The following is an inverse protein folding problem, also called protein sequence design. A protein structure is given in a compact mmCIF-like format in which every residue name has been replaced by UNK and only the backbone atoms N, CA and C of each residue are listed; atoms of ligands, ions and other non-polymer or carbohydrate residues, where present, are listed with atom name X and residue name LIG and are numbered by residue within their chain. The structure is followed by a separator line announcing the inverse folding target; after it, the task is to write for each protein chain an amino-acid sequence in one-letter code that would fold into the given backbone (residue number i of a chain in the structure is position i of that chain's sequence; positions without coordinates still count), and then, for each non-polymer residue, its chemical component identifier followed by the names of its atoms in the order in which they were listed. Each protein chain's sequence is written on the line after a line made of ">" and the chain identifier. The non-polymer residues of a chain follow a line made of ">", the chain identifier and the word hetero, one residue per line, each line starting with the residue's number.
data_IF_733825876008
#
_entry.id   IF_733825876008
#
_cell.length_a   1.000
_cell.length_b   1.000
_cell.length_c   1.000
_cell.angle_alpha   90.00
_cell.angle_beta   90.00
_cell.angle_gamma   90.00
#
_symmetry.space_group_name_H-M   'P 1'
#
loop_
_entity.id
_entity.type
_entity.pdbx_description
1 polymer ?
#
# COMPACT_ATOMS: atom_id res chain seq x y z
N UNK A 1 -0.16 8.32 -23.43
CA UNK A 1 -1.37 7.72 -22.28
C UNK A 1 -1.35 8.88 -21.33
N UNK A 2 -2.46 9.83 -21.36
CA UNK A 2 -2.28 10.95 -20.23
C UNK A 2 -2.62 10.28 -19.30
N UNK A 3 -1.55 11.06 -18.27
CA UNK A 3 -1.45 10.59 -16.86
C UNK A 3 -3.35 10.75 -16.25
N UNK A 4 -3.81 11.29 -16.55
CA UNK A 4 -5.01 11.42 -16.28
C UNK A 4 -6.00 10.47 -16.34
N UNK A 5 -5.73 9.66 -17.15
CA UNK A 5 -6.61 8.36 -17.63
C UNK A 5 -6.04 7.03 -16.32
N UNK A 6 -4.84 6.73 -15.84
CA UNK A 6 -4.61 5.97 -15.03
C UNK A 6 -5.62 6.40 -14.01
N UNK A 7 -5.85 7.91 -13.00
CA UNK A 7 -6.66 8.19 -12.40
C UNK A 7 -8.26 8.21 -12.40
N UNK A 8 -8.43 8.75 -13.53
CA UNK A 8 -9.95 7.92 -14.36
C UNK A 8 -10.38 6.88 -13.87
N UNK A 9 -9.43 5.72 -14.46
CA UNK A 9 -9.82 3.86 -14.36
C UNK A 9 -9.79 3.75 -12.94
N UNK A 10 -9.20 4.03 -11.76
CA UNK A 10 -9.45 3.44 -10.40
C UNK A 10 -10.59 4.05 -9.88
N UNK A 11 -10.90 5.37 -10.45
CA UNK A 11 -11.78 5.79 -9.71
C UNK A 11 -13.66 4.95 -10.02
N UNK A 12 -13.33 4.27 -10.55
CA UNK A 12 -14.76 3.13 -11.25
C UNK A 12 -14.88 1.84 -10.09
N UNK A 13 -14.02 1.62 -9.22
CA UNK A 13 -14.37 0.33 -8.55
C UNK A 13 -14.72 1.27 -7.12
N UNK A 14 -14.79 2.54 -6.74
CA UNK A 14 -14.63 3.00 -5.50
C UNK A 14 -16.01 2.94 -5.21
N UNK A 15 -16.95 2.13 -4.05
CA UNK A 15 -18.61 2.68 -4.13
C UNK A 15 -18.57 3.97 -3.68
N UNK A 16 -19.23 5.12 -4.11
CA UNK A 16 -19.37 6.13 -3.60
C UNK A 16 -20.26 6.30 -2.21
N UNK A 17 -19.66 5.95 -0.99
CA UNK A 17 -20.41 6.50 0.51
C UNK A 17 -19.30 5.95 1.23
N UNK A 18 -18.39 7.14 1.50
CA UNK A 18 -17.68 6.97 2.75
C UNK A 18 -17.40 8.40 3.49
N UNK A 19 -18.56 9.15 4.31
CA UNK A 19 -18.35 9.76 5.09
C UNK A 19 -16.78 10.02 5.86
N UNK A 20 -16.14 10.68 5.95
CA UNK A 20 -14.95 10.88 6.15
C UNK A 20 -15.25 11.02 7.90
N UNK A 21 -14.88 10.03 9.02
CA UNK A 21 -15.10 9.81 10.30
C UNK A 21 -13.79 9.45 10.68
N UNK A 22 -12.88 10.41 11.80
CA UNK A 22 -12.03 10.02 12.97
C UNK A 22 -11.52 8.37 12.99
N UNK A 23 -10.48 8.49 12.38
CA UNK A 23 -9.87 7.33 12.66
C UNK A 23 -8.87 7.28 14.45
N UNK A 24 -8.75 6.31 14.61
CA UNK A 24 -8.54 5.95 15.79
C UNK A 24 -7.50 7.08 16.05
N UNK A 25 -6.47 7.34 17.46
CA UNK A 25 -5.79 8.22 17.71
C UNK A 25 -4.40 7.73 16.91
N UNK A 26 -4.55 6.72 16.83
CA UNK A 26 -3.19 6.30 16.63
C UNK A 26 -3.56 6.58 14.62
N UNK A 27 -4.09 6.79 14.21
CA UNK A 27 -4.31 7.13 12.47
C UNK A 27 -4.25 8.21 12.13
N UNK A 28 -4.28 9.57 14.11
CA UNK A 28 -4.19 10.98 13.45
C UNK A 28 -2.40 11.22 12.95
N UNK A 29 -1.83 10.67 13.92
CA UNK A 29 -0.53 10.73 13.64
C UNK A 29 -0.08 10.46 12.00
N UNK A 30 -0.82 9.63 11.38
CA UNK A 30 -0.73 9.09 10.24
C UNK A 30 -0.96 10.49 9.40
N UNK A 31 -1.86 11.16 9.61
CA UNK A 31 -3.07 12.31 8.47
C UNK A 31 -1.78 13.82 9.14
N UNK A 32 -1.12 13.84 9.93
CA UNK A 32 -0.05 14.96 9.54
C UNK A 32 0.71 15.17 8.41
N UNK A 33 0.78 16.39 8.02
CA UNK A 33 1.55 16.85 6.84
C UNK A 33 2.52 15.97 6.61
N UNK A 34 3.39 16.08 7.54
CA UNK A 34 5.03 16.07 7.69
C UNK A 34 5.36 14.97 8.41
N UNK A 35 6.31 13.69 8.71
CA UNK A 35 6.75 13.16 9.61
C UNK A 35 7.99 13.70 10.87
N UNK A 36 7.12 13.35 11.86
CA UNK A 36 7.82 13.86 13.00
C UNK A 36 9.27 13.20 13.63
N UNK A 37 9.52 12.13 13.44
CA UNK A 37 10.69 11.44 13.33
C UNK A 37 10.38 9.85 12.26
N UNK A 38 11.80 8.98 12.93
CA UNK A 38 12.07 7.87 11.77
C UNK A 38 10.79 6.86 11.93
N UNK A 39 10.48 6.93 13.61
CA UNK A 39 9.30 5.92 14.01
C UNK A 39 7.77 6.23 13.27
N UNK A 40 8.05 7.19 13.02
CA UNK A 40 6.45 8.02 12.37
C UNK A 40 6.78 7.71 10.75
N UNK A 41 7.71 7.13 10.37
CA UNK A 41 8.24 6.93 8.92
C UNK A 41 7.74 5.24 8.69
N UNK A 42 8.58 4.57 9.44
CA UNK A 42 8.76 3.21 9.94
C UNK A 42 6.55 2.84 9.75
N UNK A 43 6.18 3.36 10.95
CA UNK A 43 4.99 2.77 11.35
C UNK A 43 4.09 3.24 10.38
N UNK A 44 4.42 4.55 9.09
CA UNK A 44 3.90 4.66 7.91
C UNK A 44 4.10 3.49 7.06
N UNK A 45 5.23 2.77 6.74
CA UNK A 45 5.73 2.24 6.04
C UNK A 45 4.90 0.46 6.29
N UNK A 46 4.98 0.52 7.51
CA UNK A 46 4.64 -0.71 8.00
C UNK A 46 3.07 -0.95 7.97
N UNK A 47 2.14 0.44 8.10
CA UNK A 47 0.97 -0.05 7.41
C UNK A 47 0.67 -0.33 6.39
N UNK A 48 1.55 0.10 5.69
CA UNK A 48 1.26 0.10 3.97
C UNK A 48 1.99 -1.61 3.61
N UNK A 49 2.76 -1.97 4.36
CA UNK A 49 2.84 -3.51 3.74
C UNK A 49 2.15 -4.79 4.69
N UNK A 50 1.48 -4.19 5.84
CA UNK A 50 0.37 -5.01 6.28
C UNK A 50 -0.63 -5.38 5.03
N UNK A 51 -1.01 -4.19 4.20
CA UNK A 51 -2.02 -3.93 3.58
C UNK A 51 -1.28 -4.96 2.35
N UNK A 52 -0.17 -4.68 1.80
CA UNK A 52 0.34 -5.42 0.68
C UNK A 52 0.23 -7.05 1.10
N UNK A 53 1.24 -7.40 2.25
CA UNK A 53 1.08 -9.11 2.48
C UNK A 53 -0.50 -9.18 2.79
N UNK A 54 -1.26 -8.81 3.58
CA UNK A 54 -2.67 -9.69 3.32
C UNK A 54 -3.17 -9.46 2.19
N UNK A 55 -3.05 -8.73 1.04
CA UNK A 55 -3.28 -8.41 -0.28
C UNK A 55 -3.32 -9.94 -0.74
N UNK A 56 -1.74 -10.24 -1.19
CA UNK A 56 -1.32 -10.75 -1.69
C UNK A 56 -1.98 -12.48 -0.82
N UNK A 57 -1.68 -12.91 0.65
CA UNK A 57 -2.57 -13.18 1.15
C UNK A 57 -3.74 -14.20 0.34
N UNK A 58 -4.60 -13.09 0.70
CA UNK A 58 -5.94 -13.11 0.42
C UNK A 58 -6.00 -13.41 -1.62
N UNK A 59 -5.29 -12.84 -2.17
CA UNK A 59 -5.06 -13.25 -3.32
C UNK A 59 -4.67 -14.26 -4.33
N UNK A 60 -3.27 -15.02 -3.80
CA UNK A 60 -3.05 -16.37 -3.88
C UNK A 60 -4.00 -17.72 -3.23
N UNK A 61 -4.94 -17.07 -1.97
CA UNK A 61 -5.60 -18.03 -1.83
C UNK A 61 -6.98 -18.46 -2.73
N UNK A 62 -7.13 -16.95 -3.29
CA UNK A 62 -8.40 -17.03 -4.32
C UNK A 62 -8.67 -18.25 -5.19
N UNK A 63 -6.82 -18.53 -5.87
CA UNK A 63 -6.85 -18.96 -6.49
C UNK A 63 -6.42 -19.11 -8.24
N UNK A 64 -6.29 -17.63 -8.44
CA UNK A 64 -7.14 -16.85 -9.59
C UNK A 64 -6.00 -17.24 -10.51
N UNK A 65 -4.78 -17.33 -10.48
CA UNK A 65 -3.58 -17.21 -11.05
C UNK A 65 -3.15 -18.73 -11.08
N UNK A 66 -2.12 -19.10 -11.96
CA UNK A 66 -1.36 -20.56 -12.07
C UNK A 66 -0.18 -20.44 -12.87
N UNK A 67 0.50 -21.55 -12.98
CA UNK A 67 1.66 -21.35 -13.32
C UNK A 67 3.13 -20.42 -13.03
N UNK A 68 3.45 -19.72 -13.84
CA UNK A 68 4.32 -18.49 -13.47
C UNK A 68 3.44 -17.58 -12.93
N UNK A 69 2.42 -17.09 -12.83
CA UNK A 69 1.75 -15.87 -12.58
C UNK A 69 1.76 -16.02 -10.93
N UNK A 70 1.28 -17.11 -10.79
CA UNK A 70 1.24 -18.07 -9.41
C UNK A 70 2.31 -17.96 -8.16
N UNK A 71 3.47 -18.13 -8.87
CA UNK A 71 4.93 -17.84 -8.55
C UNK A 71 5.21 -16.80 -8.27
N UNK A 72 5.10 -16.12 -9.57
CA UNK A 72 5.39 -14.69 -8.74
C UNK A 72 4.36 -14.04 -8.04
N UNK A 73 3.27 -13.90 -8.02
CA UNK A 73 2.48 -13.29 -6.80
C UNK A 73 2.81 -14.04 -5.30
N UNK A 74 2.88 -15.54 -5.31
CA UNK A 74 3.72 -15.88 -3.95
C UNK A 74 4.78 -15.62 -4.18
N UNK A 75 5.77 -15.39 -4.34
CA UNK A 75 7.06 -14.63 -4.28
C UNK A 75 6.82 -13.25 -3.41
N UNK A 76 6.47 -12.56 -4.56
CA UNK A 76 6.03 -11.06 -3.90
C UNK A 76 5.24 -11.36 -2.33
N UNK A 77 3.84 -12.16 -2.27
CA UNK A 77 3.60 -12.09 -1.09
C UNK A 77 4.56 -12.51 0.20
N UNK A 78 5.39 -12.91 -0.40
CA UNK A 78 6.73 -13.73 0.88
C UNK A 78 7.62 -12.60 1.03
N UNK A 79 7.82 -11.69 0.01
CA UNK A 79 8.70 -10.40 0.34
C UNK A 79 7.83 -9.23 1.02
N UNK A 80 6.57 -9.08 0.51
CA UNK A 80 6.07 -8.37 1.42
C UNK A 80 5.92 -8.65 3.41
N UNK A 81 5.57 -10.27 3.41
CA UNK A 81 6.10 -10.94 4.76
C UNK A 81 7.20 -10.35 5.34
N UNK A 82 8.62 -10.43 4.51
CA UNK A 82 9.47 -10.28 4.89
C UNK A 82 9.73 -8.64 5.61
N UNK A 83 9.10 -7.80 4.30
CA UNK A 83 8.67 -6.18 4.86
C UNK A 83 8.62 -6.03 6.12
N UNK A 84 7.64 -6.18 6.67
CA UNK A 84 6.62 -6.51 7.68
C UNK A 84 7.67 -6.78 8.85
N UNK A 85 8.51 -7.54 8.52
CA UNK A 85 8.82 -8.29 9.66
C UNK A 85 10.38 -7.47 10.25
N UNK A 86 10.72 -7.28 9.04
CA UNK A 86 12.22 -6.41 9.20
C UNK A 86 11.41 -4.58 9.08
N UNK A 87 10.95 -3.60 8.76
CA UNK A 87 10.39 -3.18 9.61
C UNK A 87 9.65 -3.05 11.35
N UNK A 88 9.07 -4.04 11.51
CA UNK A 88 8.60 -4.07 12.58
C UNK A 88 10.15 -4.27 13.63
N UNK A 89 10.74 -5.20 13.43
CA UNK A 89 12.01 -5.64 13.77
C UNK A 89 12.72 -3.87 13.46
N UNK A 90 12.45 -3.39 12.99
CA UNK A 90 13.48 -2.02 13.03
C UNK A 90 12.91 -1.06 13.91
N UNK A 91 11.91 -1.00 14.46
CA UNK A 91 11.11 0.28 15.00
C UNK A 91 11.44 -0.44 17.03
N UNK A 92 11.21 -1.72 16.99
CA UNK A 92 11.41 -2.48 18.28
C UNK A 92 13.13 -1.66 18.18
N UNK A 93 13.42 -2.02 17.79
CA UNK A 93 15.30 -1.98 17.88
C UNK A 93 15.62 -0.67 18.32
N UNK A 94 14.72 0.55 17.33
CA UNK A 94 15.14 2.15 17.62
C UNK A 94 14.30 2.41 19.15
N UNK A 95 13.50 1.61 19.84
CA UNK A 95 12.96 1.48 21.04
C UNK A 95 11.37 2.47 20.67
N UNK A 96 11.07 1.92 19.47
CA UNK A 96 9.48 2.11 19.10
C UNK A 96 8.47 1.61 19.49
N UNK A 97 7.74 1.45 19.12
CA UNK A 97 6.26 0.81 19.07
C UNK A 97 5.44 0.56 17.91
N UNK A 98 5.69 -1.04 17.27
CA UNK A 98 4.91 -1.07 15.62
C UNK A 98 3.47 -1.04 15.81
N UNK A 99 2.64 -0.52 14.72
CA UNK A 99 1.38 -0.21 14.35
C UNK A 99 0.90 -1.49 14.45
N UNK A 100 -0.12 -1.92 14.75
CA UNK A 100 -1.10 -3.30 14.90
C UNK A 100 -1.53 -3.53 13.36
N UNK A 101 -1.36 -4.57 12.93
CA UNK A 101 -1.95 -4.49 11.55
C UNK A 101 -3.61 -3.86 11.73
N UNK A 102 -3.74 -3.17 10.34
CA UNK A 102 -5.00 -3.10 10.28
C UNK A 102 -6.00 -3.64 9.34
N UNK A 103 -7.06 -3.97 10.37
CA UNK A 103 -8.67 -4.59 9.14
C UNK A 103 -8.52 -4.05 7.70
N UNK A 104 -8.58 -4.87 7.20
CA UNK A 104 -8.96 -4.42 5.44
C UNK A 104 -9.56 -5.37 5.01
N UNK A 105 -10.40 -4.45 3.52
CA UNK A 105 -11.32 -4.94 3.16
C UNK A 105 -10.80 -4.47 1.58
N UNK A 106 -10.63 -5.67 0.39
CA UNK A 106 -10.25 -5.23 -1.16
C UNK A 106 -11.46 -5.39 -1.71
N UNK A 107 -13.04 -5.55 -1.28
CA UNK A 107 -13.46 -5.74 -2.07
C UNK A 107 -13.69 -6.40 -3.25
N UNK A 108 -14.20 -5.85 -4.62
CA UNK A 108 -14.05 -6.64 -5.69
C UNK A 108 -12.11 -7.15 -6.08
N UNK A 109 -11.50 -6.40 -5.63
CA UNK A 109 -10.09 -7.09 -5.99
C UNK A 109 -10.19 -8.65 -6.70
N UNK A 110 -10.52 -9.03 -5.73
CA UNK A 110 -10.61 -10.74 -6.40
C UNK A 110 -11.80 -12.04 -6.80
N UNK A 111 -12.47 -10.80 -7.56
CA UNK A 111 -13.04 -11.49 -8.53
C UNK A 111 -12.54 -12.08 -9.38
N UNK A 112 -11.37 -11.52 -10.74
CA UNK A 112 -10.88 -11.78 -11.11
C UNK A 112 -8.95 -11.92 -10.70
N UNK A 113 -8.68 -12.71 -12.14
CA UNK A 113 -7.67 -12.65 -12.58
C UNK A 113 -6.61 -11.24 -12.70
N UNK A 114 -7.63 -10.48 -13.69
CA UNK A 114 -7.53 -8.91 -14.27
C UNK A 114 -7.41 -8.34 -13.15
N UNK A 115 -8.82 -7.97 -12.02
CA UNK A 115 -9.37 -7.53 -11.11
C UNK A 115 -8.05 -7.24 -9.68
N UNK A 116 -7.66 -8.87 -9.39
CA UNK A 116 -6.42 -8.85 -8.91
C UNK A 116 -4.96 -8.17 -9.40
N UNK A 117 -4.58 -8.33 -10.45
CA UNK A 117 -3.29 -8.16 -10.91
C UNK A 117 -3.54 -6.09 -11.35
N UNK A 118 -4.49 -6.08 -11.41
CA UNK A 118 -4.90 -4.41 -11.27
C UNK A 118 -4.85 -3.75 -10.38
N UNK A 119 -5.07 -3.89 -8.88
CA UNK A 119 -5.16 -3.58 -7.98
C UNK A 119 -3.56 -4.07 -7.44
N UNK A 120 -2.90 -4.90 -7.58
CA UNK A 120 -1.51 -5.46 -7.15
C UNK A 120 -0.80 -4.49 -7.93
N UNK A 121 -0.93 -4.10 -9.34
CA UNK A 121 -0.26 -2.85 -9.61
C UNK A 121 -0.39 -1.64 -9.11
N UNK A 122 -1.80 -1.29 -8.85
CA UNK A 122 -1.54 -0.18 -7.83
C UNK A 122 -1.05 0.46 -6.50
N UNK A 123 -1.26 -0.91 -5.78
CA UNK A 123 -0.21 -0.95 -4.44
C UNK A 123 0.90 -1.12 -5.00
N UNK A 124 1.96 -1.82 -5.61
CA UNK A 124 3.26 -1.80 -5.50
C UNK A 124 3.59 -0.53 -6.38
N UNK A 125 3.02 0.48 -7.12
CA UNK A 125 2.99 1.45 -7.49
C UNK A 125 3.23 2.80 -6.29
N UNK A 126 2.12 2.23 -5.35
CA UNK A 126 1.62 3.40 -4.24
C UNK A 126 3.09 2.99 -3.40
N UNK A 127 3.47 1.98 -3.58
CA UNK A 127 4.44 1.16 -2.28
C UNK A 127 5.40 2.29 -2.52
N UNK A 128 5.92 2.31 -3.82
CA UNK A 128 7.34 2.76 -4.77
C UNK A 128 7.25 4.48 -4.49
N UNK A 129 6.21 4.78 -4.36
CA UNK A 129 5.57 6.31 -4.29
C UNK A 129 5.83 6.69 -3.06
N UNK A 130 4.99 5.72 -1.91
CA UNK A 130 5.30 6.12 -0.87
C UNK A 130 6.69 6.34 0.05
N UNK A 131 7.43 4.89 -0.26
CA UNK A 131 9.18 5.04 0.07
C UNK A 131 9.50 6.01 -0.40
N UNK A 132 9.62 6.39 -1.92
CA UNK A 132 10.57 7.53 -2.51
C UNK A 132 10.27 9.01 -1.49
N UNK A 133 9.03 9.22 -1.42
CA UNK A 133 7.93 10.36 -0.76
C UNK A 133 8.77 10.59 0.47
N UNK A 134 8.78 9.13 1.31
CA UNK A 134 8.98 9.70 2.66
C UNK A 134 10.38 9.30 3.06
N UNK A 135 11.32 9.14 2.09
CA UNK A 135 12.77 8.99 2.21
C UNK A 135 13.49 10.38 2.59
N UNK A 136 13.33 11.45 2.30
CA UNK A 136 13.30 13.08 2.85
C UNK A 136 13.39 12.63 3.99
N UNK A 137 12.63 12.13 5.00
CA UNK A 137 12.16 12.60 6.43
C UNK A 137 13.09 11.40 7.30
N UNK A 138 13.24 10.38 6.41
CA UNK A 138 14.43 9.80 7.46
C UNK A 138 15.89 10.23 8.16
N UNK A 139 16.05 10.09 9.08
CA UNK A 139 17.49 10.91 9.77
C UNK A 139 18.41 10.14 10.27
N UNK A 140 17.98 9.00 9.95
CA UNK A 140 18.91 7.37 10.52
C UNK A 140 19.57 6.81 9.04
N UNK A 141 21.08 6.87 8.91
CA UNK A 141 20.86 6.58 7.70
C UNK A 141 20.95 4.99 6.83
N UNK A 142 21.24 4.62 8.33
CA UNK A 142 21.10 3.13 7.97
C UNK A 142 19.58 2.81 8.19
N UNK A 143 18.79 3.28 8.91
CA UNK A 143 16.94 2.77 8.33
C UNK A 143 16.92 3.67 6.91
N UNK A 144 17.58 4.66 6.18
CA UNK A 144 17.24 4.80 5.03
C UNK A 144 17.79 3.83 3.89
N UNK A 145 19.07 3.72 4.09
CA UNK A 145 19.38 2.36 3.76
C UNK A 145 18.66 1.18 3.35
N UNK A 146 17.98 0.52 4.36
CA UNK A 146 17.33 -0.19 4.11
C UNK A 146 15.77 -0.21 3.90
N UNK A 147 15.23 0.79 4.15
CA UNK A 147 14.29 1.56 3.15
C UNK A 147 14.34 1.95 1.74
N UNK A 148 15.62 2.15 0.98
CA UNK A 148 15.91 1.96 -0.18
C UNK A 148 16.06 0.47 -0.93
N UNK A 149 16.37 -0.75 0.08
CA UNK A 149 16.65 -1.66 -0.28
C UNK A 149 14.93 -1.99 -1.05
N UNK A 150 14.30 -1.44 -0.36
CA UNK A 150 12.75 -2.68 0.02
C UNK A 150 12.20 -1.34 -1.75
N UNK A 151 12.23 -0.32 -1.57
CA UNK A 151 12.16 0.74 -2.55
C UNK A 151 12.26 0.40 -3.85
N UNK A 152 13.58 -0.49 -3.99
CA UNK A 152 14.04 -1.07 -5.25
C UNK A 152 13.22 -2.41 -5.47
N UNK A 153 12.48 -3.19 -4.47
CA UNK A 153 12.03 -4.49 -4.38
C UNK A 153 10.26 -4.07 -4.95
N UNK A 154 10.06 -3.12 -4.46
CA UNK A 154 8.84 -2.79 -4.49
C UNK A 154 8.39 -2.16 -6.27
N UNK A 155 9.59 -1.54 -6.79
CA UNK A 155 9.63 -1.30 -8.08
C UNK A 155 9.75 -2.35 -9.25
N UNK A 156 10.53 -3.65 -8.62
CA UNK A 156 10.43 -4.74 -9.25
C UNK A 156 9.36 -5.52 -9.73
N UNK A 157 8.77 -5.21 -8.08
CA UNK A 157 7.34 -5.80 -7.98
C UNK A 157 6.08 -5.54 -9.42
N UNK A 158 5.95 -4.12 -8.96
CA UNK A 158 5.42 -3.21 -9.95
C UNK A 158 5.44 -3.59 -11.53
N UNK A 159 6.92 -3.81 -12.09
CA UNK A 159 7.56 -3.75 -12.93
C UNK A 159 6.82 -5.41 -13.68
N UNK A 160 7.09 -6.41 -12.59
CA UNK A 160 6.67 -7.83 -12.69
C UNK A 160 4.95 -7.57 -12.98
N UNK A 161 4.22 -7.14 -12.19
CA UNK A 161 2.80 -6.87 -12.37
C UNK A 161 2.36 -6.69 -13.57
N UNK A 162 2.48 -5.27 -13.82
CA UNK A 162 2.81 -4.64 -15.00
C UNK A 162 2.63 -5.45 -16.50
N UNK A 163 3.90 -5.64 -16.50
CA UNK A 163 4.43 -6.93 -17.51
C UNK A 163 3.27 -8.71 -17.63
N UNK A 164 2.79 -9.19 -16.27
CA UNK A 164 1.71 -9.23 -16.56
C UNK A 164 0.49 -9.10 -16.83
N UNK A 165 -0.17 -7.85 -16.77
CA UNK A 165 -0.75 -7.45 -17.34
C UNK A 165 -0.63 -6.67 -18.82
N UNK A 166 0.45 -7.00 -19.42
CA UNK A 166 1.10 -6.50 -20.37
C UNK A 166 0.74 -5.22 -21.01
N UNK A 167 1.03 -4.40 -19.99
CA UNK A 167 1.37 -2.71 -20.30
C UNK A 167 1.96 -2.34 -21.13
N UNK A 168 2.15 -1.42 -21.32
CA UNK A 168 3.00 -0.45 -22.20
C UNK A 168 4.74 -0.34 -21.48
N UNK A 169 5.14 -0.35 -22.11
CA UNK A 169 6.83 -0.49 -21.17
C UNK A 169 7.10 0.76 -21.02
N UNK A 170 7.19 1.90 -20.82
CA UNK A 170 6.85 3.43 -20.79
C UNK A 170 5.58 3.94 -20.08
N UNK A 171 5.55 4.20 -18.80
CA UNK A 171 3.96 4.93 -18.36
C UNK A 171 3.10 3.46 -18.18
N UNK A 172 3.38 2.09 -18.08
CA UNK A 172 3.27 1.34 -17.44
C UNK A 172 3.79 0.15 -17.00
N UNK A 173 4.92 -0.95 -17.56
CA UNK A 173 5.50 -1.41 -17.13
C UNK A 173 6.78 -0.76 -16.29
N UNK A 174 7.34 0.13 -16.48
CA UNK A 174 8.10 1.23 -16.21
C UNK A 174 7.62 3.13 -16.36
N UNK A 175 7.25 3.61 -14.76
CA UNK A 175 6.89 4.84 -15.06
C UNK A 175 7.48 5.82 -15.24
N UNK A 176 8.57 5.76 -16.43
CA UNK A 176 9.64 6.44 -16.87
C UNK A 176 10.92 6.45 -16.36
N UNK A 177 11.57 7.00 -16.78
CA UNK A 177 13.42 7.20 -16.35
C UNK A 177 13.73 7.25 -14.67
N UNK A 178 12.58 8.04 -14.20
CA UNK A 178 12.58 8.30 -12.80
C UNK A 178 11.54 8.01 -11.57
N UNK A 179 11.53 7.30 -10.74
CA UNK A 179 10.09 7.55 -9.86
C UNK A 179 9.60 8.79 -9.51
N UNK A 180 8.39 9.05 -8.98
CA UNK A 180 7.53 9.77 -8.96
C UNK A 180 7.25 10.23 -7.43
N UNK A 181 8.01 10.85 -6.47
CA UNK A 181 7.81 10.76 -4.59
C UNK A 181 5.74 10.86 -4.48
N UNK A 182 5.82 10.57 -3.73
CA UNK A 182 3.65 10.73 -3.04
C UNK A 182 4.20 11.36 -2.19
N UNK A 183 3.04 12.11 -1.89
CA UNK A 183 3.39 12.53 -0.71
C UNK A 183 2.15 11.72 0.47
N UNK A 184 2.45 11.97 1.79
CA UNK A 184 1.59 11.15 2.63
C UNK A 184 0.50 11.03 2.82
N UNK A 185 -0.12 12.11 2.35
CA UNK A 185 -1.94 12.26 2.36
C UNK A 185 -2.09 12.04 1.19
N UNK A 186 -1.43 11.94 0.00
CA UNK A 186 -1.97 11.12 -1.20
C UNK A 186 -1.95 9.70 -1.44
N UNK A 187 -0.78 9.06 -0.46
CA UNK A 187 -0.84 8.10 -0.44
C UNK A 187 -1.99 7.27 0.44
N UNK A 188 -1.98 7.88 1.66
CA UNK A 188 -2.79 7.34 2.81
C UNK A 188 -4.35 7.40 2.24
N UNK A 189 -4.54 8.31 0.90
CA UNK A 189 -6.14 8.43 0.54
C UNK A 189 -6.20 7.72 -0.57
N UNK A 190 -5.10 7.23 -1.11
CA UNK A 190 -5.07 6.09 -1.69
C UNK A 190 -5.22 4.61 -1.54
N UNK A 191 -5.19 4.34 -0.45
CA UNK A 191 -5.04 3.18 0.65
C UNK A 191 -6.40 3.33 1.59
N UNK A 192 -6.92 4.20 1.55
CA UNK A 192 -8.06 4.23 2.91
C UNK A 192 -9.28 3.34 2.67
N UNK A 193 -9.75 3.71 0.83
CA UNK A 193 -10.54 2.35 0.46
C UNK A 193 -10.33 1.13 1.09
N UNK A 194 -9.23 0.49 1.34
CA UNK A 194 -8.42 -0.77 1.47
C UNK A 194 -8.70 -1.20 3.13
N UNK A 195 -8.59 0.02 4.02
CA UNK A 195 -8.54 -0.25 5.37
C UNK A 195 -9.82 -0.12 6.39
N UNK A 196 -10.31 -1.09 6.58
CA UNK A 196 -12.00 -1.66 6.88
C UNK A 196 -11.82 -1.14 8.40
N UNK A 197 -12.56 -0.31 8.47
CA UNK A 197 -12.54 0.17 9.84
C UNK A 197 -12.57 2.17 9.98
N UNK A 198 -12.29 2.44 8.79
CA UNK A 198 -12.42 3.77 8.48
C UNK A 198 -14.03 4.35 8.23
N UNK A 199 -14.91 3.34 8.09
CA UNK A 199 -16.46 3.59 7.56
C UNK A 199 -17.10 3.13 9.07
N UNK A 200 -16.85 2.02 9.69
CA UNK A 200 -17.86 1.32 10.71
C UNK A 200 -18.37 1.93 11.83
N UNK A 201 -18.13 3.43 12.42
CA UNK A 201 -18.28 3.53 13.27
C UNK A 201 -19.38 4.84 13.16
N UNK A 202 -20.44 5.09 12.01
CA UNK A 202 -21.42 5.43 11.83
C UNK A 202 -22.79 5.21 11.65
N UNK A 203 -23.00 4.17 12.68
CA UNK A 203 -24.12 3.47 12.76
C UNK A 203 -24.56 3.32 14.17
N UNK A 204 -24.96 3.93 14.57
CA UNK A 204 -25.41 4.00 16.53
C UNK A 204 -25.50 5.27 17.03
N UNK A 205 -27.28 5.68 16.84
CA UNK A 205 -27.70 6.58 17.74
C UNK A 205 -28.39 6.86 16.96
N UNK A 206 -29.78 6.27 17.07
CA UNK A 206 -30.95 6.79 16.58
C UNK A 206 -31.68 6.95 18.08
N UNK A 207 -31.21 7.97 18.37
CA UNK A 207 -31.93 8.45 19.71
C UNK A 207 -33.28 8.79 19.58
N UNK A 208 -34.34 7.55 20.35
CA UNK A 208 -36.05 7.67 20.52
C UNK A 208 -36.20 9.04 21.04
N UNK A 209 -36.73 10.01 20.63
CA UNK A 209 -38.15 10.32 21.72
C UNK A 209 -39.36 10.30 20.89
#
# INVERSE_FOLDING_TARGET
>A
MDRRFFLKGSAAVIPASVGLQMLSTRWAFAQSADFGSDEDVLNYALTLEFLESEFYRQGNDAGLLSGKEAKYTQTIGADEDAHVAAITETIMKIGGTPVEAPAVDFGEAFASRGSFLETAHVFENLGVGAYLGAAGFIKNKDILQAAAGIFGVEARHAAVIGNMLRLEPEGGVYMGSTETPQDKAAVLKAAAPFLAGAGAMTGGAAATL
#
